data_IF_140680046283
#
_entry.id   IF_140680046283
#
_cell.length_a   1.000
_cell.length_b   1.000
_cell.length_c   1.000
_cell.angle_alpha   90.00
_cell.angle_beta   90.00
_cell.angle_gamma   90.00
#
_symmetry.space_group_name_H-M   'P 1'
#
loop_
_entity.id
_entity.type
_entity.pdbx_description
1 polymer ?
#
# COMPACT_ATOMS: atom_id res chain seq x y z
N UNK A 1 5.18 14.42 -8.51
CA UNK A 1 4.73 13.01 -7.55
C UNK A 1 3.75 13.37 -7.18
N UNK A 2 3.20 11.77 -7.18
CA UNK A 2 1.71 11.49 -6.68
C UNK A 2 1.73 10.69 -5.78
N UNK A 3 0.51 11.05 -4.68
CA UNK A 3 0.24 10.87 -3.46
C UNK A 3 -0.98 9.46 -3.71
N UNK A 4 -0.64 8.49 -3.17
CA UNK A 4 -1.82 7.68 -3.32
C UNK A 4 -2.51 7.17 -1.54
N UNK A 5 -3.55 6.63 -1.96
CA UNK A 5 -4.00 6.33 -0.28
C UNK A 5 -5.20 5.50 -0.60
N UNK A 6 -4.71 4.32 0.21
CA UNK A 6 -5.17 3.20 0.05
C UNK A 6 -5.96 2.55 1.55
N UNK A 7 -7.16 1.68 1.66
CA UNK A 7 -7.67 1.04 2.70
C UNK A 7 -6.81 -0.08 2.22
N UNK A 8 -6.52 -0.44 3.38
CA UNK A 8 -6.50 -2.43 3.60
C UNK A 8 -6.88 -3.14 4.83
N UNK A 9 -6.76 -4.11 4.87
CA UNK A 9 -6.74 -4.97 5.65
C UNK A 9 -5.18 -5.69 6.43
N UNK A 10 -4.47 -4.50 6.13
CA UNK A 10 -3.30 -4.79 7.45
C UNK A 10 -3.43 -4.81 8.27
N UNK A 11 -3.63 -5.51 9.37
CA UNK A 11 -3.24 -5.37 10.70
C UNK A 11 -2.83 -5.49 12.42
N UNK A 12 -1.20 -6.12 11.60
CA UNK A 12 0.11 -6.07 12.57
C UNK A 12 0.98 -5.65 11.42
N UNK A 13 2.29 -5.93 12.52
CA UNK A 13 3.81 -5.13 12.19
C UNK A 13 4.14 -6.69 11.24
N UNK A 14 3.71 -7.63 11.37
CA UNK A 14 4.08 -8.97 10.80
C UNK A 14 3.37 -8.80 9.20
N UNK A 15 2.33 -8.43 9.20
CA UNK A 15 1.64 -8.14 8.00
C UNK A 15 2.35 -7.47 7.19
N UNK A 16 2.92 -5.98 7.47
CA UNK A 16 3.44 -4.52 7.37
C UNK A 16 4.92 -5.28 6.71
N UNK A 17 5.16 -5.87 7.28
CA UNK A 17 6.72 -6.59 6.53
C UNK A 17 6.43 -7.70 5.58
N UNK A 18 5.12 -8.24 5.60
CA UNK A 18 5.16 -8.89 4.25
C UNK A 18 4.81 -8.06 3.63
N UNK A 19 3.89 -6.90 3.16
CA UNK A 19 4.15 -6.70 2.08
C UNK A 19 4.90 -5.24 1.84
N UNK A 20 6.11 -5.10 3.04
CA UNK A 20 7.49 -4.09 2.68
C UNK A 20 8.24 -4.48 1.52
N UNK A 21 8.28 -6.32 1.41
CA UNK A 21 9.44 -6.85 0.80
C UNK A 21 8.87 -6.28 -1.14
N UNK A 22 7.86 -6.47 -0.82
CA UNK A 22 7.17 -6.10 -2.51
C UNK A 22 7.15 -4.27 -2.81
N UNK A 23 6.50 -3.71 -2.01
CA UNK A 23 6.96 -2.55 -2.28
C UNK A 23 8.19 -1.60 -2.48
N UNK A 24 8.87 -2.11 -1.60
CA UNK A 24 10.47 -1.86 -1.56
C UNK A 24 11.63 -2.00 -2.82
N UNK A 25 10.62 -3.31 -3.13
CA UNK A 25 11.20 -3.69 -4.73
C UNK A 25 10.57 -2.91 -6.20
N UNK A 26 10.22 -1.59 -5.77
CA UNK A 26 9.28 -1.29 -6.81
C UNK A 26 10.13 -0.14 -7.10
N UNK A 27 10.06 0.55 -8.21
CA UNK A 27 11.59 1.43 -8.57
C UNK A 27 10.59 2.76 -8.61
N UNK A 28 9.29 2.86 -9.20
CA UNK A 28 8.36 4.08 -9.02
C UNK A 28 8.19 4.62 -7.66
N UNK A 29 7.56 3.62 -6.72
CA UNK A 29 7.53 4.17 -5.40
C UNK A 29 8.67 4.76 -4.75
N UNK A 30 8.90 5.94 -4.15
CA UNK A 30 9.45 6.62 -3.59
C UNK A 30 9.50 6.46 -2.09
N UNK A 31 8.10 6.25 -1.50
CA UNK A 31 7.86 6.20 0.12
C UNK A 31 6.87 5.76 0.26
N UNK A 32 6.42 4.98 1.14
CA UNK A 32 5.37 4.63 1.47
C UNK A 32 5.44 4.26 3.18
N UNK A 33 4.06 4.03 3.36
CA UNK A 33 3.52 3.73 5.29
C UNK A 33 2.61 3.10 5.30
N UNK A 34 1.82 2.42 6.22
CA UNK A 34 0.67 1.61 6.49
C UNK A 34 0.86 2.12 7.98
N UNK A 35 -0.42 2.29 8.02
CA UNK A 35 -1.29 2.38 9.92
C UNK A 35 -1.65 1.53 9.71
N UNK A 36 -1.04 0.22 10.62
CA UNK A 36 -1.94 -1.22 10.82
C UNK A 36 -2.69 -1.13 11.95
N UNK A 37 -2.57 0.18 12.78
CA UNK A 37 -3.28 -0.36 14.28
C UNK A 37 -4.65 0.77 13.43
N UNK A 38 -4.70 1.53 12.67
CA UNK A 38 -6.18 1.70 12.15
C UNK A 38 -7.10 0.82 11.98
N UNK A 39 -8.43 0.88 12.09
CA UNK A 39 -9.41 -0.39 11.38
C UNK A 39 -9.28 -0.53 9.74
N UNK A 40 -9.19 0.74 9.23
CA UNK A 40 -9.28 1.22 8.16
C UNK A 40 -7.82 0.70 7.27
N UNK A 41 -6.64 0.43 8.00
CA UNK A 41 -5.38 -0.37 7.78
C UNK A 41 -4.90 0.58 6.30
N UNK A 42 -4.98 1.71 6.78
CA UNK A 42 -4.67 2.95 5.58
C UNK A 42 -3.02 3.06 5.10
N UNK A 43 -2.64 2.84 3.82
CA UNK A 43 -1.29 2.85 2.91
C UNK A 43 -1.61 3.99 2.44
N UNK A 44 -0.31 4.51 2.73
CA UNK A 44 -0.16 5.48 1.69
C UNK A 44 1.04 5.44 1.06
N UNK A 45 0.87 5.80 -0.07
CA UNK A 45 2.24 5.88 -1.48
C UNK A 45 2.29 6.87 -1.44
N UNK A 46 3.65 7.18 -1.73
CA UNK A 46 4.46 8.37 -2.19
C UNK A 46 4.98 7.82 -4.24
N UNK A 47 5.03 8.24 -5.13
CA UNK A 47 5.14 7.17 -6.39
C UNK A 47 5.17 8.24 -7.74
N UNK A 48 6.58 8.02 -8.49
CA UNK A 48 6.64 9.18 -9.58
C UNK A 48 5.58 9.30 -10.46
N UNK A 49 4.58 8.27 -10.45
CA UNK A 49 3.20 8.68 -11.34
C UNK A 49 2.38 7.75 -10.80
N UNK A 50 1.08 8.15 -11.23
CA UNK A 50 -0.25 7.47 -10.47
C UNK A 50 -0.02 6.10 -11.03
N UNK A 51 -0.37 5.09 -10.20
CA UNK A 51 -0.09 3.16 -10.70
C UNK A 51 -0.88 2.76 -9.46
N UNK A 52 -2.27 3.46 -9.10
CA UNK A 52 -3.20 2.46 -8.33
C UNK A 52 -3.24 1.32 -8.70
N UNK A 53 -3.74 1.02 -9.77
CA UNK A 53 -3.98 -0.60 -10.22
C UNK A 53 -2.75 -1.23 -9.96
N UNK A 54 -1.77 -0.57 -10.76
CA UNK A 54 -0.70 -1.87 -9.53
C UNK A 54 -0.32 -2.10 -8.36
N UNK A 55 -0.45 -1.09 -7.65
CA UNK A 55 -0.59 -1.32 -6.00
C UNK A 55 -1.55 -2.08 -5.82
N UNK A 56 -2.60 -1.55 -6.23
CA UNK A 56 -3.64 -3.13 -5.64
C UNK A 56 -3.35 -4.36 -6.33
N UNK A 57 -3.11 -4.54 -7.30
CA UNK A 57 -2.54 -5.86 -7.65
C UNK A 57 -1.47 -6.37 -7.18
N UNK A 58 -0.30 -5.81 -6.82
CA UNK A 58 0.35 -5.55 -5.63
C UNK A 58 0.23 -6.62 -4.33
N UNK A 59 -0.56 -5.86 -4.10
CA UNK A 59 -1.33 -5.77 -2.37
C UNK A 59 -2.09 -7.10 -2.22
N UNK A 60 -2.90 -7.53 -3.56
CA UNK A 60 -4.01 -8.40 -3.50
C UNK A 60 -3.23 -9.48 -3.55
N UNK A 61 -1.61 -9.88 -4.26
CA UNK A 61 -0.92 -11.07 -4.77
C UNK A 61 -0.27 -11.52 -3.64
N UNK A 62 0.17 -10.50 -2.35
CA UNK A 62 0.60 -10.60 -1.13
C UNK A 62 -0.52 -11.14 -0.08
N UNK A 63 -1.99 -11.55 -0.64
CA UNK A 63 -2.94 -11.89 0.20
C UNK A 63 -3.99 -10.68 1.19
N UNK A 64 -3.97 -9.57 0.51
CA UNK A 64 -4.46 -8.46 1.52
C UNK A 64 -5.49 -7.83 0.60
N UNK A 65 -6.77 -7.58 1.02
CA UNK A 65 -7.37 -6.60 0.46
C UNK A 65 -7.19 -5.03 0.45
N UNK A 66 -7.15 -4.52 -0.68
CA UNK A 66 -6.47 -3.07 -1.19
C UNK A 66 -7.50 -2.71 -2.08
N UNK A 67 -7.94 -1.06 -1.53
CA UNK A 67 -8.93 -0.56 -2.39
C UNK A 67 -8.54 1.32 -2.03
N UNK A 68 -8.86 1.88 -3.24
CA UNK A 68 -7.84 3.22 -3.40
C UNK A 68 -9.00 4.20 -2.53
N UNK A 69 -8.91 5.03 -1.78
CA UNK A 69 -9.64 6.08 -1.17
C UNK A 69 -9.85 6.93 -1.84
N UNK A 70 -10.87 7.72 -2.34
CA UNK A 70 -11.02 8.99 -3.00
C UNK A 70 -11.62 9.62 -2.11
N UNK A 71 -11.05 10.91 -2.09
CA UNK A 71 -11.72 11.93 -1.10
C UNK A 71 -12.22 12.69 -2.01
#
# INVERSE_FOLDING_TARGET
MELLIFKTNIRSLEEKENISNILNEVLYIKKWSVDYQDCDGVLRIEAQEACANEVIYLINQAGFVCEELND
#
